data_IF_927011650996
#
_entry.id   IF_927011650996
#
_cell.length_a   1.000
_cell.length_b   1.000
_cell.length_c   1.000
_cell.angle_alpha   90.00
_cell.angle_beta   90.00
_cell.angle_gamma   90.00
#
_symmetry.space_group_name_H-M   'P 1'
#
loop_
_entity.id
_entity.type
_entity.pdbx_description
1 polymer ?
#
# COMPACT_ATOMS: atom_id res chain seq x y z
N UNK A 1 -36.71 55.46 19.71
CA UNK A 1 -35.66 54.88 19.80
C UNK A 1 -35.29 53.37 19.05
N UNK A 2 -34.42 53.44 18.06
CA UNK A 2 -33.41 51.79 17.73
C UNK A 2 -33.23 51.21 18.41
N UNK A 3 -33.05 50.44 18.69
CA UNK A 3 -32.16 49.18 19.44
C UNK A 3 -31.41 48.61 18.67
N UNK A 4 -29.71 48.84 18.96
CA UNK A 4 -28.33 48.37 18.27
C UNK A 4 -28.55 46.97 18.46
N UNK A 5 -28.87 46.13 18.19
CA UNK A 5 -29.13 44.59 18.17
C UNK A 5 -27.25 44.41 17.71
N UNK A 6 -26.61 44.08 18.71
CA UNK A 6 -24.97 43.76 19.03
C UNK A 6 -25.14 42.71 17.88
N UNK A 7 -24.34 42.76 16.80
CA UNK A 7 -23.63 41.92 16.14
C UNK A 7 -22.91 40.78 16.52
N UNK A 8 -21.98 40.94 17.38
CA UNK A 8 -20.63 40.44 18.37
C UNK A 8 -20.87 39.04 18.11
N UNK A 9 -22.21 38.34 18.82
CA UNK A 9 -22.25 36.62 18.91
C UNK A 9 -21.89 36.28 17.39
N UNK A 10 -22.52 36.33 16.45
CA UNK A 10 -22.82 35.96 15.20
C UNK A 10 -21.62 35.93 15.03
N UNK A 11 -20.83 37.32 14.70
CA UNK A 11 -19.71 37.06 13.96
C UNK A 11 -18.39 35.95 14.69
N UNK A 12 -18.57 35.77 15.90
CA UNK A 12 -17.66 35.24 16.62
C UNK A 12 -18.04 33.50 16.22
N UNK A 13 -19.48 33.31 16.36
CA UNK A 13 -19.97 31.86 16.02
C UNK A 13 -19.61 31.68 14.57
N UNK A 14 -19.39 32.37 13.34
CA UNK A 14 -19.00 31.93 12.11
C UNK A 14 -17.28 32.37 12.16
N UNK A 15 -16.89 32.86 12.56
CA UNK A 15 -15.18 33.02 12.96
C UNK A 15 -14.96 31.60 13.44
N UNK A 16 -15.48 30.92 14.02
CA UNK A 16 -14.99 29.64 14.84
C UNK A 16 -15.74 28.45 13.90
N UNK A 17 -16.56 28.03 13.56
CA UNK A 17 -16.84 27.54 12.81
C UNK A 17 -16.01 27.47 11.42
N UNK A 18 -15.71 28.63 10.41
CA UNK A 18 -14.36 28.37 10.09
C UNK A 18 -13.07 27.93 10.19
N UNK A 19 -12.57 28.35 11.66
CA UNK A 19 -11.39 27.58 12.17
C UNK A 19 -11.42 26.28 12.44
N UNK A 20 -12.79 25.43 12.23
CA UNK A 20 -12.94 24.18 13.05
C UNK A 20 -13.18 23.54 11.36
N UNK A 21 -13.31 24.17 10.25
CA UNK A 21 -13.64 23.86 9.04
C UNK A 21 -12.45 23.44 8.74
N UNK A 22 -11.36 24.48 8.27
CA UNK A 22 -10.32 24.57 8.03
C UNK A 22 -8.86 23.92 8.60
N UNK A 23 -9.11 23.28 9.98
CA UNK A 23 -8.53 22.44 10.95
C UNK A 23 -8.35 20.72 10.37
N UNK A 24 -9.98 20.75 9.81
CA UNK A 24 -9.93 19.01 9.43
C UNK A 24 -9.49 19.19 7.47
N UNK A 25 -9.32 19.91 6.93
CA UNK A 25 -8.62 20.49 6.05
C UNK A 25 -7.26 19.66 5.99
N UNK A 26 -6.61 20.41 6.69
CA UNK A 26 -5.21 19.60 6.89
C UNK A 26 -4.96 18.49 7.05
N UNK A 27 -5.78 17.49 7.46
CA UNK A 27 -5.79 16.08 8.12
C UNK A 27 -6.18 14.89 6.68
N UNK A 28 -6.17 15.93 5.80
CA UNK A 28 -7.02 15.16 4.52
C UNK A 28 -6.14 14.12 4.05
N UNK A 29 -4.52 14.47 4.49
CA UNK A 29 -3.31 13.61 3.52
C UNK A 29 -2.85 12.42 4.39
N UNK A 30 -3.06 11.73 5.68
CA UNK A 30 -3.18 11.06 6.19
C UNK A 30 -1.34 11.28 6.78
N UNK A 31 -1.43 9.97 7.78
CA UNK A 31 0.11 9.58 7.92
C UNK A 31 0.90 9.01 6.83
N UNK A 32 2.33 9.35 6.46
CA UNK A 32 2.99 9.03 5.21
C UNK A 32 4.07 8.30 6.05
N UNK A 33 4.09 7.86 6.84
CA UNK A 33 4.81 6.85 7.71
C UNK A 33 4.32 5.29 7.32
N UNK A 34 5.06 4.33 7.30
CA UNK A 34 4.34 3.43 7.41
C UNK A 34 3.81 2.61 8.54
N UNK A 35 2.32 1.90 7.80
CA UNK A 35 1.57 1.62 8.95
C UNK A 35 1.34 -0.09 8.65
N UNK A 36 1.33 -0.09 10.54
CA UNK A 36 0.75 -1.75 10.64
C UNK A 36 -0.42 -2.11 9.63
N UNK A 37 -0.48 -3.36 10.00
CA UNK A 37 -1.57 -4.28 8.96
C UNK A 37 -1.94 -4.89 10.39
N UNK A 38 -3.23 -4.92 10.03
CA UNK A 38 -4.13 -6.11 10.84
C UNK A 38 -4.00 -7.26 10.00
N UNK A 39 -3.75 -8.96 10.27
CA UNK A 39 -3.60 -9.78 9.70
C UNK A 39 -4.08 -10.43 10.60
N UNK A 40 -4.75 -10.68 11.67
CA UNK A 40 -5.04 -11.53 12.66
C UNK A 40 -6.10 -12.96 11.65
N UNK A 41 -6.99 -12.29 10.17
CA UNK A 41 -7.68 -13.20 9.97
C UNK A 41 -6.95 -14.04 8.60
N UNK A 42 -5.74 -14.19 8.81
CA UNK A 42 -4.78 -14.35 7.96
C UNK A 42 -4.27 -16.02 8.47
N UNK A 43 -4.24 -17.03 7.30
CA UNK A 43 -3.16 -18.30 8.45
C UNK A 43 -1.86 -17.62 9.03
N UNK A 44 -1.29 -17.87 9.82
CA UNK A 44 0.14 -17.47 10.45
C UNK A 44 1.05 -18.07 9.98
N UNK A 45 2.37 -17.80 9.60
CA UNK A 45 3.72 -18.15 8.61
C UNK A 45 4.41 -18.44 9.23
N UNK A 46 5.16 -17.86 10.69
CA UNK A 46 5.93 -18.20 11.76
C UNK A 46 7.00 -17.33 11.23
N UNK A 47 8.13 -16.79 12.36
CA UNK A 47 9.25 -16.21 12.14
C UNK A 47 10.30 -16.45 10.96
N UNK A 48 9.92 -17.82 10.40
CA UNK A 48 11.02 -18.04 8.95
C UNK A 48 10.18 -17.11 7.93
N UNK A 49 10.95 -16.81 6.90
CA UNK A 49 10.42 -15.97 5.95
C UNK A 49 10.34 -16.97 4.99
N UNK A 50 9.16 -17.37 4.20
CA UNK A 50 8.75 -18.12 3.24
C UNK A 50 9.39 -17.54 1.56
N UNK A 51 9.52 -18.15 0.85
CA UNK A 51 10.36 -17.74 -0.10
C UNK A 51 9.66 -17.59 -1.76
N UNK A 52 8.06 -17.73 -1.05
CA UNK A 52 6.79 -17.88 -1.85
C UNK A 52 6.13 -17.04 -1.54
N UNK A 53 4.65 -16.50 -2.06
CA UNK A 53 3.68 -16.29 -2.12
C UNK A 53 2.63 -17.54 -1.41
N UNK A 54 2.46 -17.81 -0.07
CA UNK A 54 1.52 -18.97 0.25
C UNK A 54 -0.06 -18.77 0.48
N UNK A 55 -0.36 -17.44 0.15
CA UNK A 55 -1.89 -16.70 -0.14
C UNK A 55 -2.28 -16.85 -1.38
N UNK A 56 -1.94 -17.20 -2.67
CA UNK A 56 -1.89 -17.17 -3.77
C UNK A 56 -3.93 -17.46 -3.91
N UNK A 57 -4.40 -16.36 -4.84
CA UNK A 57 -5.60 -17.07 -4.70
C UNK A 57 -6.79 -17.02 -3.55
N UNK A 58 -6.10 -16.66 -1.88
CA UNK A 58 -7.12 -16.29 -1.13
C UNK A 58 -7.72 -15.27 -0.85
N UNK A 59 -8.89 -15.40 -1.01
CA UNK A 59 -9.84 -14.04 -0.68
C UNK A 59 -9.88 -13.12 0.32
N UNK A 60 -9.89 -13.75 1.83
CA UNK A 60 -9.15 -13.33 2.61
C UNK A 60 -7.69 -12.13 3.01
N UNK A 61 -6.76 -13.07 2.19
CA UNK A 61 -5.36 -11.98 1.56
C UNK A 61 -5.38 -11.15 1.00
N UNK A 62 -6.92 -11.07 -0.21
CA UNK A 62 -6.67 -10.52 -1.11
C UNK A 62 -7.53 -9.22 -0.30
N UNK A 63 -7.91 -9.26 0.26
CA UNK A 63 -9.00 -8.15 1.29
C UNK A 63 -8.08 -7.67 1.77
N UNK A 64 -7.43 -8.14 2.90
CA UNK A 64 -6.46 -7.34 3.34
C UNK A 64 -5.22 -6.99 2.71
N UNK A 65 -4.89 -7.34 2.11
CA UNK A 65 -4.01 -7.15 1.26
C UNK A 65 -4.08 -5.87 0.37
N UNK A 66 -5.88 -5.57 -0.44
CA UNK A 66 -6.15 -4.52 -0.88
C UNK A 66 -5.98 -3.13 0.03
N UNK A 67 -6.54 -3.13 1.38
CA UNK A 67 -6.25 -2.38 1.97
C UNK A 67 -5.05 -1.90 2.58
N UNK A 68 -3.78 -2.69 3.02
CA UNK A 68 -2.70 -3.14 3.15
C UNK A 68 -1.62 -1.99 1.75
N UNK A 69 -2.09 -2.56 0.83
CA UNK A 69 -1.60 -1.79 -0.38
C UNK A 69 -1.93 -0.42 -0.45
N UNK A 70 -3.14 -0.41 -0.40
CA UNK A 70 -3.75 1.77 -0.35
C UNK A 70 -3.40 2.21 1.05
N UNK A 71 -3.02 2.06 1.81
CA UNK A 71 -2.24 2.40 3.17
C UNK A 71 -0.95 2.69 2.77
N UNK A 72 -0.35 1.74 2.15
CA UNK A 72 1.45 1.61 2.46
C UNK A 72 2.18 1.44 1.27
N UNK A 73 1.79 1.57 -0.09
CA UNK A 73 2.27 1.49 -1.66
C UNK A 73 1.67 2.20 -2.36
N UNK A 74 0.49 2.31 -2.36
CA UNK A 74 -0.38 3.49 -3.12
C UNK A 74 -0.21 4.87 -3.64
N UNK A 75 0.91 5.24 -2.76
CA UNK A 75 1.33 6.91 -3.20
C UNK A 75 2.12 7.00 -3.77
N UNK A 76 2.63 5.69 -4.16
CA UNK A 76 3.97 5.54 -5.04
C UNK A 76 3.99 5.17 -6.43
N UNK A 77 3.56 4.20 -5.83
CA UNK A 77 2.74 2.99 -6.93
C UNK A 77 1.18 3.12 -7.60
N UNK A 78 0.57 3.71 -7.35
CA UNK A 78 -0.72 4.11 -7.86
C UNK A 78 -1.68 3.38 -7.42
N UNK A 79 -2.22 4.22 -7.27
CA UNK A 79 -4.07 3.44 -6.64
C UNK A 79 -4.54 2.11 -7.62
N UNK A 80 -5.05 1.19 -7.19
CA UNK A 80 -5.36 -0.01 -7.97
C UNK A 80 -3.93 -0.68 -8.59
N UNK A 81 -2.55 -0.22 -7.79
CA UNK A 81 -1.06 -0.26 -8.64
C UNK A 81 -1.08 0.30 -9.89
N UNK A 82 -1.93 0.79 -10.33
CA UNK A 82 -1.74 1.94 -11.51
C UNK A 82 -1.01 2.85 -11.55
N UNK A 83 0.39 2.81 -11.68
CA UNK A 83 1.79 3.73 -10.91
C UNK A 83 1.19 5.07 -11.99
N UNK A 84 1.30 6.61 -11.66
CA UNK A 84 1.61 7.97 -12.08
C UNK A 84 2.60 8.22 -12.76
N UNK A 85 3.53 7.42 -12.19
CA UNK A 85 4.94 7.62 -12.96
C UNK A 85 5.79 8.17 -11.76
N UNK A 86 5.68 8.10 -10.41
CA UNK A 86 6.81 8.37 -9.54
C UNK A 86 7.36 6.84 -9.35
N UNK A 87 6.97 5.93 -8.91
CA UNK A 87 7.63 4.60 -8.98
C UNK A 87 6.57 3.43 -10.06
N UNK A 88 7.61 2.20 -10.08
CA UNK A 88 7.46 1.06 -11.35
C UNK A 88 5.87 0.96 -11.03
N UNK A 89 5.01 0.51 -12.00
CA UNK A 89 4.24 0.20 -12.27
C UNK A 89 3.63 -1.56 -11.81
N UNK A 90 3.22 -1.89 -10.54
CA UNK A 90 3.76 -3.09 -10.06
C UNK A 90 2.67 -4.06 -10.38
N UNK A 91 1.67 -3.42 -11.31
CA UNK A 91 0.94 -4.93 -12.08
C UNK A 91 1.89 -5.37 -13.31
N UNK A 92 3.42 -4.61 -13.44
CA UNK A 92 3.95 -5.49 -14.67
C UNK A 92 5.13 -6.26 -13.85
N UNK A 93 4.69 -6.06 -12.62
CA UNK A 93 5.97 -7.44 -11.74
C UNK A 93 6.29 -8.77 -12.37
N UNK A 94 5.49 -9.50 -13.05
CA UNK A 94 5.39 -10.96 -13.38
C UNK A 94 5.34 -10.70 -14.61
N UNK A 95 5.77 -9.43 -15.44
CA UNK A 95 5.23 -9.23 -17.22
C UNK A 95 6.19 -10.76 -18.07
N UNK A 96 7.42 -10.75 -17.28
CA UNK A 96 8.44 -11.30 -18.12
C UNK A 96 8.05 -12.85 -17.95
N UNK A 97 7.51 -12.93 -16.46
CA UNK A 97 7.03 -14.82 -16.38
C UNK A 97 6.04 -14.84 -17.34
N UNK A 98 4.65 -14.24 -17.45
CA UNK A 98 3.54 -14.18 -18.12
C UNK A 98 3.99 -14.93 -19.70
N UNK A 99 5.12 -14.32 -20.26
CA UNK A 99 6.01 -14.67 -21.57
C UNK A 99 6.08 -16.11 -22.02
N UNK A 100 6.83 -16.25 -20.65
CA UNK A 100 7.33 -17.89 -20.97
C UNK A 100 6.10 -19.05 -21.02
N UNK A 101 6.29 -19.66 -22.34
CA UNK A 101 5.70 -20.88 -22.94
C UNK A 101 5.82 -22.47 -21.59
N UNK A 102 7.05 -22.39 -21.38
CA UNK A 102 7.61 -23.29 -20.59
C UNK A 102 6.63 -22.91 -19.17
N UNK A 103 6.06 -24.33 -18.26
CA UNK A 103 5.30 -23.68 -16.79
C UNK A 103 6.99 -24.17 -16.10
N UNK A 104 7.49 -24.87 -16.59
CA UNK A 104 8.39 -25.05 -15.36
C UNK A 104 9.21 -23.94 -14.89
N UNK A 105 9.61 -23.42 -16.35
CA UNK A 105 10.55 -22.20 -16.11
C UNK A 105 9.81 -20.95 -15.93
N UNK A 106 8.10 -21.25 -15.97
CA UNK A 106 7.64 -19.88 -15.52
C UNK A 106 7.35 -19.97 -14.16
N UNK A 107 7.20 -20.84 -14.15
CA UNK A 107 6.65 -21.53 -11.93
C UNK A 107 8.29 -21.17 -11.18
N UNK A 108 9.69 -21.13 -11.92
CA UNK A 108 11.09 -20.43 -11.42
C UNK A 108 10.74 -19.17 -11.22
N UNK A 109 10.03 -18.46 -13.11
CA UNK A 109 10.35 -17.03 -12.67
C UNK A 109 9.61 -16.48 -11.26
N UNK A 110 8.13 -17.05 -11.18
CA UNK A 110 7.59 -16.64 -10.25
C UNK A 110 7.89 -16.37 -9.18
N UNK A 111 8.49 -17.51 -8.52
CA UNK A 111 9.16 -17.56 -7.19
C UNK A 111 10.49 -16.69 -7.19
N UNK A 112 10.81 -16.30 -8.35
CA UNK A 112 12.29 -15.38 -7.77
C UNK A 112 11.70 -14.23 -8.64
N UNK A 113 10.54 -13.94 -8.86
CA UNK A 113 9.70 -12.71 -8.68
C UNK A 113 9.16 -12.42 -6.93
N UNK A 114 8.92 -13.60 -6.52
CA UNK A 114 8.30 -13.32 -4.42
C UNK A 114 9.84 -13.42 -3.49
N UNK A 115 10.44 -13.83 -4.11
CA UNK A 115 11.68 -13.37 -3.71
C UNK A 115 12.36 -11.89 -3.72
N UNK A 116 12.26 -11.54 -4.76
CA UNK A 116 12.56 -9.89 -4.86
C UNK A 116 11.54 -9.21 -4.07
N UNK A 117 10.19 -9.49 -4.90
CA UNK A 117 9.30 -8.72 -3.97
C UNK A 117 9.39 -8.43 -2.73
N UNK A 118 9.22 -9.70 -1.92
CA UNK A 118 9.23 -9.80 -0.58
C UNK A 118 10.53 -9.11 0.13
N UNK A 119 11.71 -9.67 -0.54
CA UNK A 119 13.11 -8.64 -0.03
C UNK A 119 13.14 -6.94 -0.74
N UNK A 120 12.46 -6.76 -1.31
CA UNK A 120 12.29 -5.14 -1.89
C UNK A 120 11.47 -4.32 -0.74
N UNK A 121 10.37 -5.14 -0.70
CA UNK A 121 9.55 -4.62 0.46
C UNK A 121 10.20 -4.42 1.70
N UNK A 122 10.44 -4.97 2.11
CA UNK A 122 11.35 -5.19 3.56
C UNK A 122 12.60 -4.37 3.50
N UNK A 123 13.77 -4.25 2.63
CA UNK A 123 14.62 -3.64 3.02
C UNK A 123 15.01 -2.28 2.15
N UNK A 124 13.86 -1.86 1.44
CA UNK A 124 13.71 -0.88 0.04
C UNK A 124 14.43 -0.63 -0.88
N UNK A 125 14.45 0.63 -1.28
CA UNK A 125 15.49 1.07 -2.04
C UNK A 125 15.99 2.62 -1.95
N UNK A 126 17.64 2.23 -1.61
CA UNK A 126 18.10 3.71 -1.49
C UNK A 126 19.38 4.22 -2.68
N UNK A 127 19.21 4.69 -3.41
CA UNK A 127 20.45 5.17 -4.32
C UNK A 127 20.96 6.71 -4.14
N UNK A 128 22.61 6.44 -4.09
CA UNK A 128 23.72 7.61 -3.72
C UNK A 128 22.53 8.51 -2.54
N UNK A 129 22.58 7.79 -1.29
CA UNK A 129 22.13 8.12 0.01
C UNK A 129 20.02 8.39 0.16
N UNK A 130 19.99 8.76 -1.25
CA UNK A 130 18.65 9.47 -1.44
C UNK A 130 17.50 7.65 -1.58
N UNK A 131 16.62 8.05 -0.55
CA UNK A 131 15.53 6.87 -0.36
C UNK A 131 14.63 6.91 -1.17
N UNK A 132 14.12 5.88 -2.06
CA UNK A 132 13.34 5.62 -3.28
C UNK A 132 11.91 5.08 -2.75
N UNK A 133 12.23 3.94 -2.34
CA UNK A 133 11.63 3.27 -1.43
C UNK A 133 11.86 2.67 -0.07
N UNK A 134 10.99 3.30 0.94
CA UNK A 134 11.25 3.36 2.54
C UNK A 134 11.19 1.59 2.67
N UNK A 135 12.22 1.01 3.46
CA UNK A 135 11.96 -0.44 4.41
C UNK A 135 10.75 0.06 5.31
N UNK A 136 10.07 -1.51 5.16
CA UNK A 136 9.05 -2.11 5.83
C UNK A 136 9.12 -3.07 6.74
N UNK A 137 10.35 -3.50 6.98
CA UNK A 137 10.89 -4.58 7.79
C UNK A 137 10.78 -3.86 9.20
N UNK A 138 9.95 -4.99 9.98
CA UNK A 138 9.56 -4.55 11.56
C UNK A 138 8.13 -3.58 11.42
N UNK A 139 7.80 -2.99 10.25
CA UNK A 139 6.48 -2.34 10.53
C UNK A 139 5.80 -3.66 10.16
N UNK A 140 5.62 -4.11 8.90
CA UNK A 140 4.94 -5.47 7.72
C UNK A 140 5.56 -6.46 8.07
N UNK A 141 4.74 -7.59 9.28
CA UNK A 141 4.58 -9.18 9.20
C UNK A 141 4.77 -9.42 7.80
N UNK A 142 5.39 -10.44 7.77
CA UNK A 142 5.09 -11.49 6.34
C UNK A 142 3.83 -11.51 5.64
N UNK A 143 2.94 -11.91 7.00
CA UNK A 143 1.58 -12.10 6.56
C UNK A 143 0.98 -10.55 5.64
N UNK A 144 1.36 -9.28 6.06
CA UNK A 144 1.23 -8.43 5.33
C UNK A 144 1.33 -8.29 3.82
N UNK A 145 3.00 -8.69 4.10
CA UNK A 145 3.95 -8.59 2.86
C UNK A 145 3.44 -9.08 1.79
N UNK A 146 2.77 -10.63 2.15
CA UNK A 146 2.15 -11.48 1.34
C UNK A 146 0.74 -11.34 0.80
N UNK A 147 0.17 -10.77 2.00
CA UNK A 147 -1.04 -10.30 0.90
C UNK A 147 -1.30 -9.36 0.70
N UNK A 148 -0.29 -8.27 0.78
CA UNK A 148 0.01 -7.45 -1.13
C UNK A 148 0.12 -8.14 -1.95
N UNK A 149 0.94 -8.90 -1.69
CA UNK A 149 1.47 -9.59 -3.00
C UNK A 149 -0.07 -10.45 -3.91
N UNK A 150 -0.55 -10.90 -2.60
CA UNK A 150 -1.54 -11.76 -3.42
C UNK A 150 -2.91 -10.56 -4.14
N UNK A 151 -2.82 -9.63 -3.38
CA UNK A 151 -3.42 -8.52 -3.95
C UNK A 151 -3.25 -7.82 -5.59
N UNK A 152 -1.77 -7.68 -5.69
CA UNK A 152 -0.99 -7.20 -6.81
C UNK A 152 -1.20 -8.29 -7.61
N UNK A 153 -1.23 -10.05 -7.54
CA UNK A 153 -1.61 -11.10 -7.84
C UNK A 153 -2.94 -10.90 -9.60
N UNK A 154 -3.90 -10.15 -8.28
CA UNK A 154 -5.15 -10.20 -9.36
C UNK A 154 -5.25 -8.68 -9.50
N UNK A 155 -4.02 -7.87 -10.22
CA UNK A 155 -3.90 -6.71 -10.51
C UNK A 155 -3.03 -6.81 -11.95
N UNK A 156 -2.59 -7.80 -12.27
CA UNK A 156 -1.38 -7.98 -13.11
C UNK A 156 -1.96 -7.67 -14.65
N UNK A 157 -1.36 -7.11 -15.32
CA UNK A 157 -1.21 -6.29 -16.40
C UNK A 157 -1.62 -7.66 -17.55
N UNK A 158 -0.67 -8.44 -17.20
CA UNK A 158 -0.30 -10.13 -18.00
C UNK A 158 -1.03 -10.90 -16.95
N UNK A 159 -2.13 -11.29 -17.51
CA UNK A 159 -2.16 -12.88 -16.62
C UNK A 159 -1.00 -14.02 -16.85
N UNK A 160 -0.97 -14.62 -15.67
CA UNK A 160 -0.25 -15.97 -15.79
C UNK A 160 -0.78 -17.20 -16.03
#
# INVERSE_FOLDING_TARGET
MRQTRSRRPALLLSLALSAAFAAGAARAHGDVTPQAVDTRELPTLGEQWRAENPYRKNDTAIKVGTSAYNQNCARCHGLEAISGGIAPDLRRLDNECASLKDEKKKAACVKEVDEYFSGTVRRGRTRNGAVYMPPFEGTLNQEAVWSIKTYLETRREKPL
#
